data_IF_599020334284
#
_entry.id   IF_599020334284
#
_cell.length_a   1.000
_cell.length_b   1.000
_cell.length_c   1.000
_cell.angle_alpha   90.00
_cell.angle_beta   90.00
_cell.angle_gamma   90.00
#
_symmetry.space_group_name_H-M   'P 1'
#
loop_
_entity.id
_entity.type
_entity.pdbx_description
1 polymer ?
#
# COMPACT_ATOMS: atom_id res chain seq x y z
N UNK A 1 1.14 -4.62 -11.12
CA UNK A 1 1.48 -5.68 -9.63
C UNK A 1 0.15 -5.84 -9.42
N UNK A 2 0.00 -7.39 -9.24
CA UNK A 2 -1.18 -7.81 -8.35
C UNK A 2 -0.92 -8.19 -7.51
N UNK A 3 -1.27 -8.65 -6.48
CA UNK A 3 -1.27 -9.31 -5.01
C UNK A 3 -2.13 -10.27 -4.17
N UNK A 4 -1.84 -11.17 -3.35
CA UNK A 4 -2.22 -12.17 -3.17
C UNK A 4 -2.43 -12.22 -1.91
N UNK A 5 -3.85 -12.21 -1.35
CA UNK A 5 -4.01 -12.38 0.18
C UNK A 5 -4.24 -13.92 0.76
N UNK A 6 -2.83 -14.17 1.06
CA UNK A 6 -2.81 -15.14 1.53
C UNK A 6 -3.41 -16.10 2.87
N UNK A 7 -4.12 -15.21 4.00
CA UNK A 7 -4.67 -15.01 5.14
C UNK A 7 -5.61 -14.62 5.47
N UNK A 8 -6.67 -14.41 5.98
CA UNK A 8 -7.51 -13.34 6.55
C UNK A 8 -6.80 -13.11 8.30
N UNK A 9 -6.35 -14.29 8.65
CA UNK A 9 -5.85 -13.86 10.03
C UNK A 9 -4.80 -13.11 10.38
N UNK A 10 -4.73 -12.04 11.50
CA UNK A 10 -3.73 -10.67 11.55
C UNK A 10 -3.55 -11.10 13.40
N UNK A 11 -2.60 -10.48 13.92
CA UNK A 11 -2.14 -10.24 15.19
C UNK A 11 -2.56 -9.34 15.65
N UNK A 12 -2.33 -8.03 15.00
CA UNK A 12 -3.36 -7.06 15.09
C UNK A 12 -4.74 -6.17 14.86
N UNK A 13 -4.92 -5.34 15.27
CA UNK A 13 -6.32 -4.88 15.30
C UNK A 13 -6.22 -3.47 14.63
N UNK A 14 -5.49 -2.97 13.85
CA UNK A 14 -5.06 -1.56 13.41
C UNK A 14 -6.57 -0.83 13.01
N UNK A 15 -6.58 0.49 13.65
CA UNK A 15 -8.08 1.18 13.30
C UNK A 15 -8.39 1.31 11.81
N UNK A 16 -6.73 1.65 11.27
CA UNK A 16 -7.25 2.47 10.09
C UNK A 16 -7.22 0.63 9.10
N UNK A 17 -7.46 -0.47 9.51
CA UNK A 17 -7.18 -1.61 8.38
C UNK A 17 -7.71 -0.95 6.94
N UNK A 18 -6.94 -1.76 6.55
CA UNK A 18 -7.22 -1.70 4.65
C UNK A 18 -8.45 -2.98 3.95
N UNK A 19 -7.77 -3.89 4.61
CA UNK A 19 -8.40 -5.47 4.35
C UNK A 19 -9.48 -5.79 5.49
N UNK A 20 -10.13 -4.44 6.61
CA UNK A 20 -10.43 -5.02 7.87
C UNK A 20 -11.86 -6.02 7.08
N UNK A 21 -11.89 -6.20 5.82
CA UNK A 21 -13.86 -7.01 5.18
C UNK A 21 -12.65 -8.23 5.32
N UNK A 22 -11.85 -8.85 4.87
CA UNK A 22 -11.25 -10.10 4.99
C UNK A 22 -10.36 -10.49 6.24
N UNK A 23 -10.14 -9.34 7.13
CA UNK A 23 -9.70 -10.33 8.30
C UNK A 23 -11.04 -10.03 9.20
N UNK A 24 -12.46 -9.69 8.83
CA UNK A 24 -13.14 -9.34 9.51
C UNK A 24 -14.27 -10.92 9.25
N UNK A 25 -14.20 -11.22 8.28
CA UNK A 25 -14.53 -12.17 7.86
C UNK A 25 -14.26 -13.73 8.10
N UNK A 26 -12.98 -14.03 8.68
CA UNK A 26 -12.13 -15.03 9.18
C UNK A 26 -12.14 -16.06 8.37
N UNK A 27 -11.99 -15.66 7.12
CA UNK A 27 -12.02 -16.73 5.97
C UNK A 27 -10.84 -17.52 5.75
N UNK A 28 -10.60 -18.84 5.32
CA UNK A 28 -10.01 -19.76 5.60
C UNK A 28 -8.34 -19.27 5.00
N UNK A 29 -7.13 -19.65 5.26
CA UNK A 29 -6.08 -19.61 4.29
C UNK A 29 -6.15 -20.03 3.20
N UNK A 30 -5.45 -19.32 1.83
CA UNK A 30 -5.51 -20.57 0.88
C UNK A 30 -4.82 -21.66 1.19
N UNK A 31 -5.20 -22.68 0.29
CA UNK A 31 -4.69 -23.66 0.43
C UNK A 31 -3.50 -23.45 -0.99
N UNK A 32 -2.19 -24.26 -0.63
CA UNK A 32 -1.13 -24.31 -1.86
C UNK A 32 -1.75 -24.60 -2.98
N UNK A 33 -2.80 -25.65 -3.47
CA UNK A 33 -3.50 -25.93 -4.47
C UNK A 33 -4.02 -24.62 -5.50
N UNK A 34 -4.88 -23.66 -4.45
CA UNK A 34 -5.55 -22.19 -4.70
C UNK A 34 -4.49 -21.48 -4.97
N UNK A 35 -3.61 -21.29 -4.27
CA UNK A 35 -2.23 -20.52 -4.66
C UNK A 35 -1.33 -20.57 -6.20
N UNK A 36 -1.37 -21.58 -6.39
CA UNK A 36 -0.79 -22.71 -7.92
C UNK A 36 -2.10 -21.78 -9.17
N UNK A 37 -3.14 -22.43 -9.19
CA UNK A 37 -4.44 -22.01 -9.78
C UNK A 37 -3.95 -20.65 -10.07
N UNK A 38 -4.01 -19.61 -8.87
CA UNK A 38 -3.86 -18.23 -9.27
C UNK A 38 -2.85 -17.80 -9.60
N UNK A 39 -1.37 -18.15 -9.11
CA UNK A 39 -0.20 -18.25 -9.65
C UNK A 39 -0.48 -18.76 -11.36
N UNK A 40 -0.65 -19.42 -11.32
CA UNK A 40 -1.14 -19.73 -13.51
C UNK A 40 -2.09 -18.92 -14.26
N UNK A 41 -3.00 -18.11 -13.63
CA UNK A 41 -3.96 -17.47 -13.86
C UNK A 41 -3.14 -15.99 -13.83
N UNK A 42 -1.70 -15.77 -12.84
CA UNK A 42 -0.69 -14.86 -12.91
C UNK A 42 0.31 -14.47 -13.82
N UNK A 43 0.14 -15.52 -14.54
CA UNK A 43 0.69 -15.94 -15.95
C UNK A 43 1.71 -14.10 -16.57
N UNK A 44 2.90 -14.16 -16.34
CA UNK A 44 3.44 -13.21 -17.44
C UNK A 44 3.50 -11.91 -16.20
N UNK A 45 2.84 -11.79 -15.30
CA UNK A 45 2.29 -10.80 -13.78
C UNK A 45 4.02 -10.79 -13.34
N UNK A 46 4.63 -9.97 -13.80
CA UNK A 46 6.21 -9.84 -13.10
C UNK A 46 6.43 -9.56 -11.55
N UNK A 47 5.12 -8.55 -11.37
CA UNK A 47 5.22 -8.11 -9.66
C UNK A 47 4.70 -8.97 -9.22
N UNK A 48 4.81 -9.67 -8.03
CA UNK A 48 3.61 -10.18 -6.88
C UNK A 48 4.01 -9.96 -5.70
N UNK A 49 2.53 -9.14 -5.70
CA UNK A 49 2.37 -8.67 -3.84
C UNK A 49 2.12 -9.98 -2.84
N UNK A 50 2.41 -10.25 -1.71
CA UNK A 50 1.58 -11.12 -0.40
C UNK A 50 1.26 -10.45 0.18
N UNK A 51 0.25 -10.51 0.80
CA UNK A 51 -0.67 -9.66 1.68
C UNK A 51 -1.77 -10.20 2.30
N UNK A 52 -2.58 -10.01 3.20
CA UNK A 52 -3.66 -10.73 4.10
C UNK A 52 -4.01 -9.87 5.03
N UNK A 53 -4.51 -10.65 6.27
CA UNK A 53 -4.29 -9.88 7.51
C UNK A 53 -3.09 -9.76 7.55
N UNK A 54 -2.06 -10.88 8.32
CA UNK A 54 -0.60 -10.93 7.93
C UNK A 54 -0.25 -11.82 7.39
N UNK A 55 0.68 -12.09 6.26
CA UNK A 55 1.07 -12.86 5.33
C UNK A 55 1.98 -14.02 6.11
N UNK A 56 2.99 -13.56 6.77
CA UNK A 56 3.42 -14.00 7.88
C UNK A 56 2.86 -15.22 8.97
N UNK A 57 1.60 -15.12 8.94
CA UNK A 57 0.84 -16.37 9.62
C UNK A 57 0.52 -17.37 8.97
N UNK A 58 0.49 -17.39 7.84
CA UNK A 58 0.01 -18.29 7.27
C UNK A 58 1.01 -19.18 7.08
N UNK A 59 0.74 -20.66 7.27
CA UNK A 59 1.44 -21.88 7.65
C UNK A 59 2.58 -22.32 6.40
N UNK A 60 2.47 -21.72 5.33
CA UNK A 60 3.39 -22.64 4.09
C UNK A 60 3.73 -21.59 3.32
N UNK A 61 3.86 -20.07 4.24
CA UNK A 61 4.31 -18.96 3.69
C UNK A 61 5.77 -19.39 3.04
N UNK A 62 7.04 -19.91 3.78
CA UNK A 62 7.74 -19.98 2.96
C UNK A 62 7.93 -21.03 1.87
N UNK A 63 7.28 -21.73 1.97
CA UNK A 63 7.28 -23.19 0.44
C UNK A 63 6.35 -22.10 -0.71
N UNK A 64 5.48 -21.32 -0.69
CA UNK A 64 4.82 -20.09 -1.22
C UNK A 64 5.74 -19.16 -1.97
N UNK A 65 6.73 -18.51 -0.96
CA UNK A 65 8.06 -18.05 -0.89
C UNK A 65 8.67 -18.51 -2.42
N UNK A 66 9.02 -19.82 -1.67
CA UNK A 66 9.79 -20.72 -2.76
C UNK A 66 9.40 -20.93 -3.68
N UNK A 67 8.38 -21.27 -3.97
CA UNK A 67 7.37 -20.87 -5.23
C UNK A 67 7.72 -20.21 -6.12
N UNK A 68 7.63 -19.03 -5.79
CA UNK A 68 7.30 -17.74 -6.45
C UNK A 68 9.02 -17.02 -6.14
N UNK A 69 9.91 -17.62 -6.14
CA UNK A 69 11.10 -17.07 -6.24
C UNK A 69 11.63 -18.50 -7.07
N UNK A 70 11.00 -19.41 -7.41
CA UNK A 70 11.73 -20.20 -8.71
C UNK A 70 10.33 -20.07 -9.61
N UNK A 71 9.32 -19.18 -9.90
CA UNK A 71 8.50 -19.00 -10.82
C UNK A 71 9.54 -17.82 -11.58
N UNK A 72 9.57 -18.73 -13.36
CA UNK A 72 10.24 -17.64 -14.05
C UNK A 72 10.03 -15.97 -15.02
N UNK A 73 8.64 -16.31 -14.83
CA UNK A 73 7.80 -14.94 -14.81
C UNK A 73 7.86 -13.60 -13.72
N UNK A 74 8.31 -14.74 -12.45
CA UNK A 74 8.29 -13.60 -10.99
C UNK A 74 9.61 -13.03 -11.24
N UNK A 75 9.55 -11.90 -11.46
CA UNK A 75 10.90 -10.89 -11.12
C UNK A 75 10.73 -10.37 -9.48
N UNK A 76 9.70 -9.91 -9.13
CA UNK A 76 9.53 -8.92 -7.96
C UNK A 76 8.93 -9.95 -6.97
N UNK A 77 8.80 -9.96 -6.11
CA UNK A 77 7.84 -10.57 -4.71
C UNK A 77 7.93 -9.73 -3.42
N UNK A 78 6.74 -8.92 -3.25
CA UNK A 78 6.49 -7.42 -2.40
C UNK A 78 6.01 -8.18 -0.91
N UNK A 79 6.31 -8.53 0.10
CA UNK A 79 5.91 -8.89 1.22
C UNK A 79 5.30 -7.73 2.13
N UNK A 80 4.09 -7.65 2.11
CA UNK A 80 2.96 -6.91 2.93
C UNK A 80 3.13 -6.63 4.09
N UNK A 81 4.27 -6.53 5.70
CA UNK A 81 3.62 -7.19 6.09
C UNK A 81 3.73 -6.09 7.52
N UNK A 82 3.60 -6.27 9.19
CA UNK A 82 3.21 -5.66 10.42
C UNK A 82 4.88 -5.54 10.62
N UNK A 83 5.73 -6.64 10.53
CA UNK A 83 6.88 -7.07 10.97
C UNK A 83 7.24 -7.80 11.92
N UNK A 84 6.20 -8.14 12.96
CA UNK A 84 6.50 -8.69 14.23
C UNK A 84 6.89 -10.25 13.86
N UNK A 85 6.42 -10.04 12.87
CA UNK A 85 7.38 -12.41 12.23
C UNK A 85 8.15 -12.31 11.28
N UNK A 86 8.32 -11.42 11.00
CA UNK A 86 9.99 -11.55 9.81
C UNK A 86 11.04 -12.63 10.60
N UNK A 87 11.16 -12.57 11.37
CA UNK A 87 11.85 -13.77 12.18
C UNK A 87 11.53 -15.44 11.74
N UNK A 88 10.43 -15.39 11.08
CA UNK A 88 9.40 -16.63 10.11
C UNK A 88 10.44 -17.19 9.02
N UNK A 89 10.47 -16.19 8.30
CA UNK A 89 11.53 -15.98 7.39
C UNK A 89 12.17 -16.91 6.89
N UNK A 90 12.01 -17.93 6.01
CA UNK A 90 13.53 -18.45 5.99
C UNK A 90 15.06 -17.88 5.03
N UNK A 91 15.80 -17.86 5.90
CA UNK A 91 17.17 -17.11 5.38
C UNK A 91 17.32 -17.01 3.86
N UNK A 92 17.52 -18.55 3.68
CA UNK A 92 17.56 -18.81 2.12
C UNK A 92 16.73 -18.90 1.14
N UNK A 93 15.52 -17.72 1.51
CA UNK A 93 14.31 -17.52 0.51
C UNK A 93 14.71 -16.07 0.30
N UNK A 94 15.25 -15.39 1.16
CA UNK A 94 15.62 -13.71 0.96
C UNK A 94 16.87 -13.55 -0.21
N UNK A 95 16.15 -13.55 -1.67
CA UNK A 95 16.75 -13.45 -2.84
C UNK A 95 16.48 -12.28 -3.29
N UNK A 96 17.48 -11.83 -4.39
CA UNK A 96 17.02 -10.67 -4.86
C UNK A 96 16.09 -10.45 -5.26
N UNK A 97 14.89 -11.13 -6.11
CA UNK A 97 13.28 -10.68 -6.25
C UNK A 97 12.72 -10.11 -4.51
N UNK A 98 13.01 -10.83 -3.61
CA UNK A 98 12.32 -10.66 -2.21
C UNK A 98 12.66 -8.89 -1.56
N UNK A 99 11.12 -8.11 -1.40
CA UNK A 99 11.16 -7.24 -0.66
C UNK A 99 10.25 -7.14 0.48
N UNK A 100 10.55 -5.91 0.99
CA UNK A 100 9.35 -6.41 2.00
C UNK A 100 9.01 -4.66 2.42
N UNK A 101 7.93 -4.31 2.38
CA UNK A 101 7.09 -3.08 2.88
C UNK A 101 6.61 -3.39 4.33
N UNK A 102 7.40 -3.29 5.49
CA UNK A 102 7.15 -3.24 6.61
C UNK A 102 6.39 -1.55 7.44
N UNK A 103 5.08 -2.04 8.03
CA UNK A 103 4.22 -0.97 7.79
C UNK A 103 4.58 -0.80 9.83
N UNK A 104 4.95 0.24 10.02
CA UNK A 104 5.35 0.61 11.37
C UNK A 104 4.71 0.95 12.32
N UNK A 105 4.05 0.53 13.19
CA UNK A 105 3.07 1.20 13.94
C UNK A 105 3.36 2.04 15.06
N UNK A 106 3.07 2.58 15.99
CA UNK A 106 3.00 3.08 17.16
C UNK A 106 3.48 2.43 17.94
N UNK A 107 3.60 2.64 19.57
CA UNK A 107 4.44 1.64 20.83
C UNK A 107 2.52 1.82 21.21
N UNK A 108 1.59 3.19 21.26
CA UNK A 108 0.82 3.10 21.47
C UNK A 108 -0.51 2.03 21.17
N UNK A 109 -0.27 1.75 19.40
CA UNK A 109 -1.63 0.80 18.99
C UNK A 109 -0.48 -0.93 19.47
N UNK A 110 0.47 -0.96 19.28
CA UNK A 110 1.10 -2.26 19.48
C UNK A 110 1.68 -3.04 20.43
N UNK A 111 2.11 -1.82 22.10
CA UNK A 111 2.72 -2.25 22.65
C UNK A 111 3.99 -2.22 21.95
N UNK A 112 5.17 -2.17 23.48
CA UNK A 112 6.23 -2.32 23.76
C UNK A 112 7.09 -3.33 22.91
N UNK A 113 7.07 -4.42 23.45
CA UNK A 113 7.25 -5.68 23.10
C UNK A 113 7.27 -5.80 21.87
N UNK A 114 6.13 -5.50 20.83
CA UNK A 114 6.14 -6.19 19.63
C UNK A 114 6.68 -4.70 18.92
N UNK A 115 6.99 -3.34 19.66
CA UNK A 115 7.70 -2.48 18.86
C UNK A 115 8.99 -2.68 18.96
N UNK A 116 9.74 -3.26 19.87
CA UNK A 116 10.98 -3.82 20.08
C UNK A 116 11.36 -5.01 19.34
N UNK A 117 10.19 -6.14 19.20
CA UNK A 117 10.13 -7.41 18.18
C UNK A 117 10.19 -6.79 16.80
N UNK A 118 9.60 -5.87 16.43
CA UNK A 118 9.59 -5.07 14.97
C UNK A 118 11.28 -4.84 14.58
N UNK A 119 11.71 -3.79 16.21
CA UNK A 119 12.99 -3.36 15.81
C UNK A 119 14.18 -3.91 15.08
N UNK A 120 13.94 -5.45 16.11
CA UNK A 120 14.97 -6.31 16.08
C UNK A 120 14.85 -7.05 14.83
N UNK A 121 13.70 -7.58 14.41
CA UNK A 121 13.69 -8.41 13.39
C UNK A 121 13.90 -7.53 11.89
N UNK A 122 14.18 -6.50 12.10
CA UNK A 122 14.53 -5.13 11.02
C UNK A 122 15.70 -5.03 10.98
N UNK A 123 16.75 -5.15 11.89
CA UNK A 123 17.79 -4.86 12.64
C UNK A 123 18.15 -6.56 11.54
N UNK A 124 17.80 -7.54 11.83
CA UNK A 124 17.45 -9.09 11.39
C UNK A 124 17.85 -9.53 10.05
N UNK A 125 16.76 -8.32 9.35
CA UNK A 125 16.20 -8.97 8.33
C UNK A 125 17.73 -8.08 7.58
N UNK A 126 17.78 -6.78 7.77
CA UNK A 126 18.82 -6.18 6.84
C UNK A 126 20.55 -6.83 7.03
N UNK A 127 20.44 -7.72 8.02
CA UNK A 127 21.86 -8.32 7.98
C UNK A 127 22.06 -9.73 7.06
N UNK A 128 20.91 -9.53 6.15
CA UNK A 128 20.39 -10.69 5.03
C UNK A 128 20.52 -9.94 3.87
N UNK A 129 19.87 -8.91 3.64
CA UNK A 129 19.35 -8.06 2.40
C UNK A 129 19.82 -6.80 2.46
N UNK A 130 19.79 -6.14 1.21
CA UNK A 130 19.77 -5.33 1.00
C UNK A 130 19.56 -3.73 1.42
N UNK A 131 19.46 -2.70 2.07
CA UNK A 131 18.48 -1.64 2.54
C UNK A 131 17.21 -1.47 1.38
N UNK A 132 18.04 -1.54 0.07
CA UNK A 132 16.94 -1.18 -0.74
C UNK A 132 15.88 -2.29 -0.87
N UNK A 133 16.05 -3.27 -0.73
CA UNK A 133 15.03 -4.05 -0.33
C UNK A 133 13.52 -4.16 1.01
N UNK A 134 14.09 -3.13 2.04
CA UNK A 134 12.97 -2.82 2.64
C UNK A 134 12.57 -1.30 3.11
N UNK A 135 11.41 -1.78 2.72
CA UNK A 135 11.05 -0.42 3.02
C UNK A 135 10.00 0.08 4.22
N UNK A 136 10.50 1.24 4.59
CA UNK A 136 9.23 1.23 5.85
C UNK A 136 8.25 2.07 5.50
N UNK A 137 6.74 1.72 6.11
CA UNK A 137 5.50 2.19 5.32
C UNK A 137 5.01 3.22 6.68
N UNK A 138 4.37 4.42 6.29
CA UNK A 138 3.82 5.14 8.04
C UNK A 138 2.82 5.10 6.94
N UNK A 139 1.50 5.36 7.82
CA UNK A 139 -0.36 5.41 7.53
C UNK A 139 -0.55 6.48 8.25
N UNK A 140 -1.02 7.40 7.40
CA UNK A 140 -1.54 8.66 7.95
C UNK A 140 -3.52 8.39 8.24
N UNK A 141 -4.12 8.60 9.16
CA UNK A 141 -5.55 7.69 9.67
C UNK A 141 -6.16 9.03 10.73
N UNK A 142 -5.63 9.41 11.63
CA UNK A 142 -6.10 10.17 12.36
C UNK A 142 -5.13 12.01 12.43
N UNK A 143 -5.98 12.85 12.47
CA UNK A 143 -5.52 14.08 12.79
C UNK A 143 -3.93 14.24 14.25
N UNK A 144 -2.98 15.20 13.78
CA UNK A 144 -2.50 14.76 14.97
C UNK A 144 -1.59 13.74 15.27
N UNK A 145 -1.14 12.80 14.34
CA UNK A 145 -0.94 11.51 14.50
C UNK A 145 0.86 11.53 14.69
N UNK A 146 1.36 11.07 16.08
CA UNK A 146 2.41 10.81 16.40
C UNK A 146 3.19 10.19 15.51
N UNK A 147 4.36 10.57 14.74
CA UNK A 147 5.46 10.16 14.05
C UNK A 147 6.74 9.27 14.86
N UNK A 148 7.20 9.77 16.33
CA UNK A 148 8.24 9.28 16.89
C UNK A 148 8.74 7.68 16.65
N UNK A 149 7.56 7.05 16.80
CA UNK A 149 8.09 5.52 16.37
C UNK A 149 8.75 5.04 15.13
N UNK A 150 8.10 5.24 14.15
CA UNK A 150 8.23 4.88 12.88
C UNK A 150 9.63 5.32 12.33
N UNK A 151 9.59 7.01 12.52
CA UNK A 151 10.87 7.92 12.92
C UNK A 151 11.74 7.43 13.47
N UNK A 152 12.04 6.80 14.24
CA UNK A 152 12.94 6.22 15.12
C UNK A 152 13.93 5.40 14.50
N UNK A 153 12.87 4.40 13.82
CA UNK A 153 13.34 2.84 13.10
C UNK A 153 13.98 3.59 11.77
N UNK A 154 13.57 4.42 10.95
CA UNK A 154 14.13 5.12 9.73
C UNK A 154 15.25 6.23 10.58
N UNK A 155 14.91 6.32 11.50
CA UNK A 155 16.79 7.13 11.90
C UNK A 155 17.83 6.11 12.09
N UNK A 156 17.36 5.36 13.14
CA UNK A 156 18.20 4.11 13.60
C UNK A 156 18.88 3.32 12.55
N UNK A 157 18.59 2.78 11.53
CA UNK A 157 18.39 2.17 10.43
C UNK A 157 18.91 2.97 9.15
N UNK A 158 18.99 4.09 9.16
CA UNK A 158 19.14 4.93 8.03
C UNK A 158 18.78 4.94 7.12
N UNK A 159 17.87 4.67 6.71
CA UNK A 159 16.40 4.78 5.72
C UNK A 159 16.59 6.02 5.14
N UNK A 160 16.32 6.38 3.40
CA UNK A 160 16.71 7.51 2.73
C UNK A 160 15.45 7.78 2.13
N UNK A 161 14.70 6.57 2.10
CA UNK A 161 13.43 6.51 1.64
C UNK A 161 12.08 5.81 2.58
N UNK A 162 10.75 6.62 2.49
CA UNK A 162 9.86 5.64 3.50
C UNK A 162 8.05 5.95 2.37
N UNK A 163 7.48 4.75 2.26
CA UNK A 163 6.56 4.98 1.98
C UNK A 163 5.21 5.81 2.84
N UNK A 164 4.50 6.87 2.02
CA UNK A 164 3.61 7.21 3.03
C UNK A 164 2.26 7.20 2.32
N UNK A 165 1.09 6.89 3.50
CA UNK A 165 -0.15 6.37 2.51
C UNK A 165 -1.16 7.31 3.67
N UNK A 166 -2.11 8.18 2.68
CA UNK A 166 -3.18 8.41 3.59
C UNK A 166 -4.39 7.66 3.66
N UNK A 167 -4.90 7.40 4.66
CA UNK A 167 -5.82 5.95 4.81
C UNK A 167 -6.91 6.49 4.19
N UNK A 168 -7.72 5.26 3.71
CA UNK A 168 -8.80 5.40 2.99
C UNK A 168 -9.77 4.99 4.24
N UNK A 169 -10.82 6.41 4.66
CA UNK A 169 -11.78 5.99 6.08
C UNK A 169 -12.58 5.26 6.08
N UNK A 170 -12.70 3.79 6.33
CA UNK A 170 -14.25 3.30 6.63
C UNK A 170 -15.60 4.26 5.85
N UNK A 171 -15.33 4.78 6.78
CA UNK A 171 -16.72 5.97 6.38
C UNK A 171 -16.34 7.04 5.57
N UNK A 172 -17.00 7.27 4.01
CA UNK A 172 -16.87 8.00 2.91
C UNK A 172 -17.80 9.01 2.46
N UNK A 173 -18.75 9.23 3.76
CA UNK A 173 -20.08 10.00 3.52
C UNK A 173 -19.27 11.67 3.52
N UNK A 174 -18.25 12.03 4.39
CA UNK A 174 -17.60 13.56 4.64
C UNK A 174 -17.04 13.94 3.04
N UNK A 175 -17.08 12.91 2.53
CA UNK A 175 -16.22 13.18 1.41
C UNK A 175 -15.04 13.25 1.30
N UNK A 176 -13.88 13.38 -0.10
CA UNK A 176 -12.31 12.84 -0.29
C UNK A 176 -11.98 14.76 0.48
N UNK A 177 -12.47 15.62 -0.33
CA UNK A 177 -11.58 16.79 0.07
C UNK A 177 -11.67 17.36 1.86
N UNK A 178 -13.23 16.89 2.34
CA UNK A 178 -13.10 17.37 3.82
C UNK A 178 -12.14 16.59 4.82
N UNK A 179 -12.13 14.79 4.32
CA UNK A 179 -11.08 14.46 4.90
C UNK A 179 -9.74 14.60 4.40
N UNK A 180 -9.37 14.87 3.08
CA UNK A 180 -7.92 15.28 2.97
C UNK A 180 -7.84 16.87 3.97
N UNK A 181 -8.68 17.49 4.07
CA UNK A 181 -8.38 18.82 5.01
C UNK A 181 -7.68 18.74 6.24
N UNK A 182 -8.82 17.79 7.12
CA UNK A 182 -8.55 16.63 8.15
C UNK A 182 -7.26 16.56 8.33
N UNK A 183 -6.39 15.97 7.41
CA UNK A 183 -5.23 14.78 7.11
C UNK A 183 -4.39 16.10 7.00
N UNK A 184 -4.28 16.47 6.17
CA UNK A 184 -3.05 17.30 5.08
C UNK A 184 -2.31 17.93 6.58
N UNK A 185 -2.49 18.82 7.83
CA UNK A 185 -1.44 19.28 8.88
C UNK A 185 -0.67 17.98 9.67
N UNK A 186 -1.42 16.90 9.26
CA UNK A 186 -0.65 15.26 10.05
C UNK A 186 0.40 15.53 8.87
N UNK A 187 -0.05 15.28 7.93
CA UNK A 187 1.22 15.03 6.69
C UNK A 187 2.04 16.16 6.63
N UNK A 188 1.83 17.19 6.66
CA UNK A 188 3.07 18.30 6.37
C UNK A 188 4.01 18.33 7.92
N UNK A 189 3.53 17.78 8.90
CA UNK A 189 4.06 18.06 10.10
C UNK A 189 5.00 16.60 9.96
N UNK A 190 4.38 15.47 9.65
CA UNK A 190 5.38 13.95 9.04
C UNK A 190 7.02 14.94 8.05
N UNK A 191 6.01 15.28 6.74
CA UNK A 191 7.25 15.97 5.88
C UNK A 191 8.22 17.15 6.60
N UNK A 192 7.75 17.61 7.38
CA UNK A 192 8.84 19.05 8.26
C UNK A 192 9.82 17.95 9.26
N UNK A 193 9.37 17.08 9.59
CA UNK A 193 10.38 15.79 10.07
C UNK A 193 11.24 15.01 9.27
N UNK A 194 10.50 14.26 7.66
CA UNK A 194 11.25 13.63 6.69
C UNK A 194 12.07 15.06 6.22
N UNK A 195 12.05 15.93 5.95
CA UNK A 195 12.85 16.87 5.35
C UNK A 195 14.23 17.73 6.15
N UNK A 196 14.27 17.42 7.94
CA UNK A 196 15.30 17.37 8.63
C UNK A 196 16.16 16.32 8.40
N UNK A 197 15.39 15.12 8.49
CA UNK A 197 16.46 14.00 8.30
C UNK A 197 16.80 13.78 6.75
N UNK A 198 16.39 14.41 5.58
CA UNK A 198 17.31 14.05 4.45
C UNK A 198 16.61 12.72 3.62
N UNK A 199 15.11 12.41 4.11
CA UNK A 199 14.54 10.96 3.41
C UNK A 199 13.34 11.16 2.47
N UNK A 200 13.24 10.58 1.70
CA UNK A 200 12.29 10.71 0.69
C UNK A 200 11.22 10.19 0.73
N UNK A 201 9.80 10.76 0.52
CA UNK A 201 8.75 10.30 0.89
C UNK A 201 8.23 9.52 -0.43
N UNK A 202 7.43 8.11 -0.49
CA UNK A 202 6.85 8.29 -1.55
C UNK A 202 5.08 7.81 -1.57
N UNK A 203 4.53 8.74 -2.23
CA UNK A 203 3.18 7.65 -2.56
C UNK A 203 2.97 6.60 -2.85
N UNK A 204 2.17 5.75 -2.17
CA UNK A 204 1.33 4.30 -3.12
C UNK A 204 0.37 4.53 -2.98
N UNK A 205 -0.65 5.19 -2.39
CA UNK A 205 -2.24 5.58 -2.74
C UNK A 205 -2.49 6.42 -1.86
N UNK A 206 -3.68 7.57 -2.47
CA UNK A 206 -4.79 7.90 -2.16
C UNK A 206 -4.10 9.39 -1.75
N UNK A 207 -3.45 10.27 -2.59
CA UNK A 207 -2.26 11.36 -2.43
C UNK A 207 -3.08 12.26 -2.87
N UNK A 208 -2.99 13.24 -1.43
CA UNK A 208 -4.14 14.85 -1.22
C UNK A 208 -3.82 15.48 -2.46
N UNK A 209 -5.26 15.91 -3.72
CA UNK A 209 -4.93 16.78 -4.63
C UNK A 209 -4.08 18.22 -4.46
N UNK A 210 -3.37 18.70 -5.10
CA UNK A 210 -2.49 19.94 -4.78
C UNK A 210 -3.22 21.31 -4.56
N UNK A 211 -4.83 21.14 -4.57
CA UNK A 211 -5.59 22.36 -4.58
C UNK A 211 -5.95 22.22 -2.97
N UNK A 212 -5.65 21.16 -2.44
CA UNK A 212 -6.01 21.19 -0.92
C UNK A 212 -4.87 22.02 -0.02
N UNK A 213 -4.07 22.11 -0.72
CA UNK A 213 -2.94 22.97 0.04
C UNK A 213 -2.57 24.39 -0.16
N UNK A 214 -2.43 25.55 0.50
CA UNK A 214 -1.50 26.51 0.29
C UNK A 214 -0.51 26.48 -0.23
N UNK A 215 -0.35 27.98 -0.93
CA UNK A 215 0.76 28.02 -1.72
C UNK A 215 2.38 27.78 -0.51
N UNK A 216 1.99 28.08 0.33
CA UNK A 216 3.30 27.97 1.60
C UNK A 216 3.50 26.58 1.59
N UNK A 217 2.52 25.46 1.95
CA UNK A 217 2.55 23.93 1.98
C UNK A 217 3.09 23.47 0.57
N UNK A 218 2.56 24.05 -0.06
CA UNK A 218 3.29 23.22 -1.49
C UNK A 218 4.48 23.46 -1.74
N UNK A 219 5.01 24.91 -1.00
CA UNK A 219 6.60 24.90 -0.99
C UNK A 219 6.95 24.09 -0.03
N UNK A 220 6.64 23.31 1.05
CA UNK A 220 7.07 22.62 1.86
C UNK A 220 7.40 21.76 1.21
N UNK A 221 6.39 21.04 0.86
CA UNK A 221 6.06 19.75 -0.05
C UNK A 221 7.15 19.67 -0.90
N UNK A 222 7.37 21.12 -1.97
CA UNK A 222 8.46 21.03 -3.26
C UNK A 222 9.62 20.77 -2.54
N UNK A 223 9.64 21.52 -1.32
CA UNK A 223 11.27 21.58 -0.93
C UNK A 223 11.84 19.84 -0.09
N UNK A 224 11.08 18.95 -0.29
CA UNK A 224 11.51 17.13 -0.14
C UNK A 224 12.16 17.10 -0.91
N UNK A 225 13.26 16.30 -0.58
CA UNK A 225 13.91 15.35 -1.82
C UNK A 225 12.89 13.88 -2.26
N UNK A 226 13.45 14.13 -3.11
CA UNK A 226 12.47 12.67 -4.45
C UNK A 226 13.32 11.80 -4.79
N UNK A 227 13.03 10.84 -4.61
CA UNK A 227 13.86 9.90 -6.60
C UNK A 227 13.55 10.35 -7.05
N UNK A 228 12.74 10.64 -7.83
CA UNK A 228 12.77 11.34 -9.40
C UNK A 228 11.43 11.74 -9.48
N UNK A 229 11.17 13.18 -11.14
CA UNK A 229 10.05 13.76 -10.71
C UNK A 229 8.69 13.41 -10.90
N UNK A 230 8.53 11.98 -11.05
CA UNK A 230 6.99 11.61 -10.71
C UNK A 230 6.94 11.41 -9.41
N UNK A 231 7.34 11.00 -8.65
CA UNK A 231 7.00 10.68 -7.35
C UNK A 231 6.75 12.05 -7.09
N UNK A 232 7.78 13.30 -6.74
CA UNK A 232 7.91 14.70 -6.83
C UNK A 232 5.99 15.05 -7.12
N UNK A 233 5.92 14.98 -8.45
CA UNK A 233 4.59 15.55 -9.04
C UNK A 233 3.38 14.79 -8.44
N UNK A 234 3.53 13.26 -7.94
CA UNK A 234 2.48 12.28 -7.09
C UNK A 234 2.17 12.83 -5.74
N UNK A 235 3.57 13.16 -5.06
CA UNK A 235 3.33 13.68 -3.69
C UNK A 235 2.90 14.81 -3.48
N UNK A 236 3.37 15.94 -4.26
CA UNK A 236 2.67 17.04 -4.77
C UNK A 236 0.98 17.33 -4.74
N UNK A 237 0.75 16.40 -5.17
CA UNK A 237 -0.84 16.45 -5.54
C UNK A 237 -1.40 16.54 -7.28
N UNK A 238 0.04 16.81 -7.96
CA UNK A 238 -0.12 16.94 -9.32
C UNK A 238 -0.09 16.16 -10.35
N UNK A 239 -0.29 15.04 -9.87
CA UNK A 239 0.05 13.83 -10.74
C UNK A 239 -1.35 13.11 -10.18
N UNK A 240 -2.28 12.57 -11.01
CA UNK A 240 -2.49 11.18 -10.14
C UNK A 240 -2.17 10.22 -10.64
N UNK A 241 -1.78 8.91 -10.24
CA UNK A 241 -1.51 7.77 -11.13
C UNK A 241 -1.88 6.45 -9.92
N UNK A 242 -3.31 6.33 -10.53
CA UNK A 242 -4.24 4.46 -10.01
C UNK A 242 -4.27 3.68 -11.33
N UNK A 243 -3.50 2.83 -11.61
CA UNK A 243 -3.57 1.74 -12.92
C UNK A 243 -4.24 0.65 -11.79
N UNK A 244 -5.18 0.14 -11.92
CA UNK A 244 -5.44 -1.26 -11.36
C UNK A 244 -4.63 -2.07 -10.73
N UNK A 245 -4.67 -2.37 -8.91
CA UNK A 245 -3.43 -3.15 -8.73
C UNK A 245 -4.55 -4.56 -7.85
N UNK A 246 -4.50 -5.22 -9.21
CA UNK A 246 -5.47 -6.62 -8.38
C UNK A 246 -5.06 -7.30 -6.95
N UNK A 247 -6.24 -7.23 -6.23
CA UNK A 247 -6.04 -7.97 -5.29
C UNK A 247 -6.92 -8.93 -5.25
N UNK A 248 -6.26 -10.50 -5.35
CA UNK A 248 -7.01 -11.56 -5.58
C UNK A 248 -7.20 -12.01 -3.77
N UNK A 249 -8.45 -12.93 -4.05
CA UNK A 249 -8.61 -13.25 -2.08
C UNK A 249 -8.72 -14.98 -2.18
N UNK A 250 -8.56 -15.26 -1.01
CA UNK A 250 -8.35 -17.14 -0.95
C UNK A 250 -9.44 -17.51 -1.75
N UNK A 251 -10.64 -17.28 -1.79
CA UNK A 251 -11.34 -17.66 -2.30
C UNK A 251 -11.65 -17.23 -4.48
N UNK A 252 -10.63 -17.12 -4.57
CA UNK A 252 -10.26 -16.63 -6.28
C UNK A 252 -11.25 -15.71 -6.35
N UNK A 253 -11.78 -14.71 -5.32
CA UNK A 253 -12.19 -13.38 -5.94
C UNK A 253 -10.80 -12.51 -5.93
N UNK A 254 -11.45 -11.38 -7.00
CA UNK A 254 -10.41 -10.46 -6.75
C UNK A 254 -11.48 -8.89 -6.78
N UNK A 255 -10.69 -8.02 -6.62
CA UNK A 255 -10.79 -6.77 -6.72
C UNK A 255 -9.88 -6.23 -7.56
N UNK A 256 -10.40 -4.49 -8.23
CA UNK A 256 -9.41 -3.50 -8.32
C UNK A 256 -8.16 -3.50 -7.55
N UNK A 257 -8.93 -2.67 -6.57
CA UNK A 257 -7.94 -2.94 -4.82
C UNK A 257 -8.80 -3.18 -3.76
N UNK A 258 -8.30 -3.20 -2.37
CA UNK A 258 -9.09 -2.92 -1.31
C UNK A 258 -9.84 -1.81 -0.83
N UNK A 259 -9.77 -0.74 -1.47
CA UNK A 259 -10.01 0.60 -1.32
C UNK A 259 -11.91 0.43 -2.09
N UNK A 260 -12.07 -0.74 -3.03
CA UNK A 260 -13.03 -0.59 -3.84
C UNK A 260 -13.78 -2.47 -3.77
N UNK A 261 -13.01 -2.97 -2.22
CA UNK A 261 -14.03 -4.25 -2.23
C UNK A 261 -15.33 -4.45 -2.41
N UNK A 262 -16.22 -3.48 -2.60
CA UNK A 262 -17.43 -3.59 -3.02
C UNK A 262 -17.66 -4.06 -4.04
N UNK A 263 -16.74 -4.24 -5.21
CA UNK A 263 -17.14 -4.76 -6.66
C UNK A 263 -16.05 -5.72 -6.71
N UNK A 264 -16.55 -6.97 -6.80
CA UNK A 264 -15.94 -8.49 -6.66
C UNK A 264 -16.14 -9.49 -8.09
N UNK A 265 -15.26 -10.00 -8.77
CA UNK A 265 -15.27 -10.57 -9.95
C UNK A 265 -14.40 -12.16 -9.04
N UNK A 266 -15.25 -13.04 -9.76
CA UNK A 266 -14.30 -14.64 -9.94
C UNK A 266 -13.40 -14.22 -11.03
N UNK A 267 -11.64 -14.77 -10.47
CA UNK A 267 -11.03 -14.87 -11.86
C UNK A 267 -11.16 -15.76 -12.30
N UNK A 268 -11.71 -17.06 -12.44
CA UNK A 268 -12.09 -18.09 -13.25
C UNK A 268 -13.24 -17.21 -14.01
N UNK A 269 -13.88 -16.37 -14.36
CA UNK A 269 -14.20 -15.40 -15.69
C UNK A 269 -13.16 -14.62 -16.62
N UNK A 270 -12.69 -14.86 -16.27
CA UNK A 270 -11.21 -14.25 -17.11
C UNK A 270 -10.21 -15.97 -17.61
N UNK A 271 -9.47 -14.93 -18.80
CA UNK A 271 -8.35 -16.12 -19.66
C UNK A 271 -7.12 -15.95 -18.77
N UNK A 272 -7.01 -14.68 -18.23
CA UNK A 272 -5.53 -14.37 -17.87
C UNK A 272 -5.89 -12.48 -16.92
N UNK A 273 -4.52 -12.36 -16.08
CA UNK A 273 -4.50 -11.38 -15.39
C UNK A 273 -4.72 -10.17 -16.75
N UNK A 274 -4.29 -9.92 -17.68
CA UNK A 274 -4.49 -8.75 -18.35
C UNK A 274 -6.25 -8.33 -18.87
N UNK A 275 -6.85 -9.72 -18.89
CA UNK A 275 -7.82 -9.70 -19.23
C UNK A 275 -9.01 -9.07 -18.13
N UNK A 276 -9.30 -9.53 -17.07
CA UNK A 276 -9.07 -9.21 -15.56
C UNK A 276 -8.74 -7.72 -15.50
N UNK A 277 -7.53 -7.12 -15.71
CA UNK A 277 -6.89 -5.72 -15.35
C UNK A 277 -7.84 -4.75 -16.42
N UNK A 278 -8.26 -5.23 -17.71
CA UNK A 278 -8.89 -4.51 -18.61
C UNK A 278 -10.35 -4.79 -18.24
N UNK A 279 -10.98 -5.64 -17.89
CA UNK A 279 -11.92 -5.38 -17.08
C UNK A 279 -12.21 -4.48 -15.98
N UNK A 280 -11.39 -4.73 -15.37
CA UNK A 280 -11.61 -3.17 -13.83
C UNK A 280 -11.24 -1.61 -14.45
N UNK A 281 -10.47 -1.89 -15.58
CA UNK A 281 -10.39 -0.44 -16.58
C UNK A 281 -11.41 -0.20 -17.05
N UNK A 282 -12.07 -1.16 -17.55
CA UNK A 282 -13.58 0.01 -18.60
C UNK A 282 -14.38 -0.21 -17.70
N UNK A 283 -14.59 -1.26 -16.85
CA UNK A 283 -15.78 -0.92 -15.73
C UNK A 283 -15.67 -0.12 -14.86
N UNK A 284 -14.45 0.09 -14.02
CA UNK A 284 -14.66 0.82 -13.29
C UNK A 284 -13.53 2.09 -13.72
N UNK A 285 -12.84 2.12 -13.85
CA UNK A 285 -12.27 3.15 -13.99
C UNK A 285 -12.14 4.56 -14.94
N UNK A 286 -12.98 3.92 -16.21
CA UNK A 286 -13.21 4.60 -17.04
C UNK A 286 -14.52 5.75 -16.56
N UNK A 287 -15.42 4.90 -15.90
CA UNK A 287 -16.96 5.16 -14.97
C UNK A 287 -16.18 6.36 -13.92
N UNK A 288 -15.47 5.86 -13.96
CA UNK A 288 -15.06 7.09 -11.97
C UNK A 288 -14.19 7.98 -12.29
N UNK A 289 -13.15 7.86 -13.31
CA UNK A 289 -12.33 9.09 -13.56
C UNK A 289 -13.01 10.19 -13.82
N UNK A 290 -14.10 10.40 -14.38
CA UNK A 290 -15.25 11.03 -14.92
C UNK A 290 -15.65 11.71 -14.02
N UNK A 291 -16.03 10.99 -12.86
CA UNK A 291 -17.26 11.79 -11.87
C UNK A 291 -16.51 12.82 -10.83
N UNK A 292 -17.44 13.50 -10.66
CA UNK A 292 -16.71 14.81 -10.00
C UNK A 292 -16.92 14.80 -8.75
N UNK A 293 -15.81 15.04 -7.99
CA UNK A 293 -15.94 15.20 -6.81
C UNK A 293 -15.91 16.08 -5.70
N UNK A 294 -15.98 17.51 -5.92
CA UNK A 294 -16.70 18.67 -6.08
C UNK A 294 -16.29 19.81 -6.84
N UNK A 295 -17.93 20.44 -6.77
CA UNK A 295 -17.85 21.47 -7.92
C UNK A 295 -17.18 22.32 -8.83
N UNK A 296 -16.20 22.89 -7.79
CA UNK A 296 -14.52 23.45 -8.65
C UNK A 296 -14.42 22.24 -9.18
N UNK A 297 -14.37 20.97 -9.38
CA UNK A 297 -13.55 20.14 -10.33
C UNK A 297 -14.33 20.13 -11.91
N UNK A 298 -14.84 20.67 -11.84
CA UNK A 298 -15.85 20.91 -13.08
C UNK A 298 -15.52 21.29 -14.22
N UNK A 299 -14.22 22.88 -14.00
CA UNK A 299 -13.97 23.95 -14.65
C UNK A 299 -12.58 23.88 -14.38
N UNK A 300 -11.97 22.94 -13.74
CA UNK A 300 -10.34 22.43 -13.49
C UNK A 300 -9.80 22.17 -14.57
N UNK A 301 -9.00 22.90 -14.97
CA UNK A 301 -7.76 22.00 -16.10
C UNK A 301 -7.40 20.56 -16.00
N UNK A 302 -6.53 20.97 -14.49
CA UNK A 302 -6.14 18.80 -14.25
C UNK A 302 -7.16 18.27 -14.33
N UNK A 303 -8.18 18.61 -13.83
CA UNK A 303 -9.21 17.16 -14.03
C UNK A 303 -9.65 17.10 -15.78
N UNK A 304 -9.99 18.00 -16.45
CA UNK A 304 -9.85 18.16 -17.73
C UNK A 304 -9.15 16.94 -18.90
N UNK A 305 -8.15 16.91 -18.45
CA UNK A 305 -6.43 16.32 -18.88
C UNK A 305 -5.78 15.13 -18.26
N UNK A 306 -6.81 14.49 -17.82
CA UNK A 306 -6.52 13.67 -16.95
C UNK A 306 -5.47 13.69 -15.83
N UNK A 307 -4.82 14.67 -15.30
CA UNK A 307 -3.61 14.87 -14.53
C UNK A 307 -4.02 15.18 -13.01
N UNK A 308 -5.37 15.04 -12.80
CA UNK A 308 -6.10 14.68 -11.21
C UNK A 308 -7.64 14.08 -11.39
N UNK A 309 -7.57 13.06 -10.47
CA UNK A 309 -8.69 12.33 -10.21
C UNK A 309 -9.67 13.03 -9.14
N UNK A 310 -8.89 13.86 -8.60
CA UNK A 310 -9.93 14.89 -7.32
C UNK A 310 -9.59 13.85 -6.33
N UNK A 311 -8.96 13.11 -6.16
CA UNK A 311 -8.67 12.33 -5.23
C UNK A 311 -8.43 10.77 -5.52
N UNK A 312 -8.67 9.71 -4.65
CA UNK A 312 -8.67 8.32 -4.53
C UNK A 312 -9.94 7.98 -5.93
N UNK A 313 -9.81 7.01 -6.39
CA UNK A 313 -11.59 6.82 -7.22
C UNK A 313 -12.20 5.71 -6.17
N UNK A 314 -12.00 5.07 -4.92
CA UNK A 314 -12.42 4.52 -4.25
C UNK A 314 -13.73 5.59 -3.72
N UNK A 315 -13.47 6.93 -3.60
CA UNK A 315 -13.89 8.11 -3.16
C UNK A 315 -15.44 8.23 -4.00
N UNK A 316 -15.51 7.53 -5.24
CA UNK A 316 -15.93 7.81 -6.56
C UNK A 316 -17.29 6.96 -6.64
N UNK A 317 -18.04 6.90 -5.66
CA UNK A 317 -19.27 5.68 -6.01
C UNK A 317 -20.40 6.03 -6.71
#
# INVERSE_FOLDING_TARGET
MANIALTSRCNLKCEYCFAHELVENKGEDITLGTFMEILDFLNGEGQIGLIGGEPLLHKDFNEILSILNRAYFVNQVMVFTNGIYLDRVEKSLLTNKVSFLVNVNSREQIGDSNFEKIRENVRNLLSYIPKSHVTVGINIYKENQDFCDPVSIIKEFGFKRVRVSVVIPKNKDEGAFKYFDKMKGTLLSLCKTLKKLGVSPAYDCNAIPACVYTKKELSLLDSLSYENELERRIFMGEASVCSPIVDIYPDKTATRCFGMSDYKVKIDDFENINDLKNHFFMEIDTRLVHKITKSECEKCYKQKVFGCFGGCLAYKK
#
